data_IF_143115030290
#
_entry.id   IF_143115030290
#
_cell.length_a   1.000
_cell.length_b   1.000
_cell.length_c   1.000
_cell.angle_alpha   90.00
_cell.angle_beta   90.00
_cell.angle_gamma   90.00
#
_symmetry.space_group_name_H-M   'P 1'
#
loop_
_entity.id
_entity.type
_entity.pdbx_description
1 polymer ?
#
# COMPACT_ATOMS: atom_id res chain seq x y z
N UNK A 1 2.85 23.80 0.86
CA UNK A 1 2.07 22.93 0.09
C UNK A 1 0.95 22.42 1.04
N UNK A 2 -0.15 22.43 0.18
CA UNK A 2 -1.40 22.07 0.35
C UNK A 2 -2.00 20.94 1.02
N UNK A 3 -2.26 20.61 2.19
CA UNK A 3 -2.32 18.92 3.06
C UNK A 3 -3.88 18.54 2.47
N UNK A 4 -4.37 18.56 1.17
CA UNK A 4 -5.20 17.81 1.04
C UNK A 4 -6.11 16.82 1.81
N UNK A 5 -7.02 17.51 2.86
CA UNK A 5 -7.63 16.44 3.97
C UNK A 5 -8.20 15.50 3.37
N UNK A 6 -8.79 15.66 1.85
CA UNK A 6 -9.49 14.57 1.59
C UNK A 6 -8.49 13.02 1.32
N UNK A 7 -7.18 13.71 0.48
CA UNK A 7 -5.85 13.19 0.25
C UNK A 7 -5.09 12.10 1.08
N UNK A 8 -5.75 12.73 2.75
CA UNK A 8 -5.31 12.26 3.59
C UNK A 8 -5.90 11.11 4.33
N UNK A 9 -7.05 11.15 4.54
CA UNK A 9 -8.13 10.48 4.69
C UNK A 9 -8.74 9.65 3.36
N UNK A 10 -8.29 9.28 2.10
CA UNK A 10 -8.20 8.43 1.47
C UNK A 10 -6.78 7.35 1.98
N UNK A 11 -5.75 7.99 1.74
CA UNK A 11 -4.18 7.34 2.45
C UNK A 11 -4.71 6.38 3.41
N UNK A 12 -5.44 6.79 4.48
CA UNK A 12 -5.65 6.44 5.64
C UNK A 12 -6.64 4.96 5.70
N UNK A 13 -7.58 5.04 4.74
CA UNK A 13 -8.73 3.93 4.37
C UNK A 13 -7.71 3.20 3.77
N UNK A 14 -6.65 3.62 2.92
CA UNK A 14 -5.87 2.24 1.77
C UNK A 14 -5.14 1.83 2.75
N UNK A 15 -4.30 2.08 3.77
CA UNK A 15 -3.42 1.75 5.00
C UNK A 15 -4.33 0.44 5.63
N UNK A 16 -5.43 1.09 6.27
CA UNK A 16 -6.53 -0.09 6.89
C UNK A 16 -7.00 -1.02 6.03
N UNK A 17 -7.25 -1.30 4.79
CA UNK A 17 -7.75 -2.09 4.29
C UNK A 17 -6.39 -2.92 3.84
N UNK A 18 -5.40 -3.02 4.23
CA UNK A 18 -4.67 -3.54 3.85
C UNK A 18 -3.60 -3.93 5.05
N UNK A 19 -3.57 -3.09 6.29
CA UNK A 19 -3.08 -3.75 7.35
C UNK A 19 -3.93 -5.20 8.01
N UNK A 20 -5.18 -5.43 7.80
CA UNK A 20 -6.30 -6.46 7.77
C UNK A 20 -6.97 -6.03 8.66
N UNK A 21 -6.97 -4.81 9.18
CA UNK A 21 -8.44 -4.43 10.56
C UNK A 21 -9.48 -3.90 9.30
N UNK A 22 -9.79 -4.67 8.65
CA UNK A 22 -11.11 -3.98 7.85
C UNK A 22 -12.20 -5.32 7.85
N UNK A 23 -12.90 -4.58 9.46
CA UNK A 23 -14.14 -5.12 9.46
C UNK A 23 -15.57 -4.65 8.79
N UNK A 24 -16.69 -5.35 9.14
CA UNK A 24 -17.83 -4.82 8.52
C UNK A 24 -18.46 -3.49 8.98
N UNK A 25 -17.94 -3.03 10.00
CA UNK A 25 -17.62 -1.81 10.42
C UNK A 25 -17.15 -0.53 9.74
N UNK A 26 -16.07 -0.98 9.62
CA UNK A 26 -15.04 -0.35 8.67
C UNK A 26 -15.39 -0.12 7.40
N UNK A 27 -16.46 -1.22 6.77
CA UNK A 27 -16.77 -0.68 5.75
C UNK A 27 -18.29 0.10 5.46
N UNK A 28 -19.01 0.08 6.28
CA UNK A 28 -19.69 0.78 6.32
C UNK A 28 -19.43 2.63 6.91
N UNK A 29 -18.05 2.52 7.20
CA UNK A 29 -18.00 4.01 7.40
C UNK A 29 -17.11 4.57 6.39
N UNK A 30 -16.66 3.53 5.13
CA UNK A 30 -15.93 3.79 3.98
C UNK A 30 -17.17 4.21 3.02
N UNK A 31 -18.17 3.11 3.27
CA UNK A 31 -19.05 3.34 1.91
C UNK A 31 -19.61 4.68 2.19
N UNK A 32 -19.94 5.07 3.62
CA UNK A 32 -20.29 6.39 4.22
C UNK A 32 -19.50 7.27 3.66
N UNK A 33 -18.16 7.40 3.72
CA UNK A 33 -17.32 8.54 3.27
C UNK A 33 -17.25 8.50 1.67
N UNK A 34 -17.38 7.60 0.96
CA UNK A 34 -17.20 7.53 -0.37
C UNK A 34 -18.68 8.07 -1.04
N UNK A 35 -19.84 8.19 0.26
CA UNK A 35 -21.09 8.57 -0.63
C UNK A 35 -21.19 10.44 -0.25
N UNK A 36 -20.40 10.58 0.96
CA UNK A 36 -20.32 12.08 0.94
C UNK A 36 -19.25 13.29 0.25
N UNK A 37 -19.02 12.86 -1.17
CA UNK A 37 -18.17 13.58 -1.70
C UNK A 37 -17.94 12.73 -3.26
N UNK A 38 -18.08 13.74 -4.63
CA UNK A 38 -17.74 13.26 -5.56
C UNK A 38 -16.36 13.07 -5.66
N UNK A 39 -15.41 13.50 -4.92
CA UNK A 39 -13.82 14.06 -5.28
C UNK A 39 -12.96 12.48 -4.48
N UNK A 40 -14.11 11.97 -3.33
CA UNK A 40 -13.55 11.08 -2.46
C UNK A 40 -12.83 9.71 -3.59
N UNK A 41 -13.88 9.10 -4.59
CA UNK A 41 -13.81 7.96 -5.04
C UNK A 41 -12.50 8.15 -5.96
N UNK A 42 -11.88 9.56 -6.10
CA UNK A 42 -10.75 9.61 -7.20
C UNK A 42 -9.83 9.66 -6.41
N UNK A 43 -9.64 10.57 -5.04
CA UNK A 43 -8.24 10.85 -4.05
C UNK A 43 -8.04 9.17 -3.91
N UNK A 44 -9.25 8.29 -3.62
CA UNK A 44 -8.65 7.21 -3.04
C UNK A 44 -8.46 5.91 -4.09
N UNK A 45 -8.79 6.51 -5.44
CA UNK A 45 -8.14 5.43 -6.56
C UNK A 45 -6.86 5.89 -6.48
N UNK A 46 -6.16 7.09 -6.80
CA UNK A 46 -5.35 7.24 -6.62
C UNK A 46 -4.25 6.80 -5.50
N UNK A 47 -4.77 6.95 -4.33
CA UNK A 47 -3.57 6.87 -3.42
C UNK A 47 -3.70 4.78 -3.54
N UNK A 48 -4.68 4.42 -3.82
CA UNK A 48 -4.16 2.88 -4.12
C UNK A 48 -3.84 2.53 -5.12
N UNK A 49 -3.75 3.39 -6.23
CA UNK A 49 -2.45 3.32 -7.41
C UNK A 49 -1.48 3.36 -6.33
N UNK A 50 -0.61 4.29 -6.06
CA UNK A 50 0.73 4.56 -5.22
C UNK A 50 0.78 3.59 -4.35
N UNK A 51 -0.19 2.67 -3.72
CA UNK A 51 0.26 1.91 -2.34
C UNK A 51 0.60 0.20 -3.03
N UNK A 52 -0.29 0.18 -4.20
CA UNK A 52 -0.15 -1.08 -5.51
C UNK A 52 1.45 -0.50 -5.79
N UNK A 53 1.39 0.32 -6.13
CA UNK A 53 3.20 0.57 -6.60
C UNK A 53 4.40 0.46 -5.62
N UNK A 54 4.13 0.38 -4.13
CA UNK A 54 4.43 0.92 -3.26
C UNK A 54 4.98 -0.93 -2.77
N UNK A 55 3.58 -1.45 -2.67
CA UNK A 55 3.74 -3.04 -2.32
C UNK A 55 4.56 -3.83 -3.54
N UNK A 56 4.53 -3.70 -4.83
CA UNK A 56 5.45 -3.84 -5.44
C UNK A 56 7.34 -3.56 -5.27
N UNK A 57 7.74 -2.57 -4.12
CA UNK A 57 8.77 -2.77 -3.44
C UNK A 57 9.02 -3.79 -2.53
N UNK A 58 9.78 -4.92 -2.77
CA UNK A 58 9.67 -5.60 -1.96
C UNK A 58 10.69 -4.75 -0.54
N UNK A 59 9.95 -5.50 0.46
CA UNK A 59 10.84 -4.40 1.95
C UNK A 59 12.26 -4.56 1.83
N UNK A 60 12.84 -3.28 1.88
CA UNK A 60 14.15 -2.99 1.57
C UNK A 60 15.49 -3.32 2.85
N UNK A 61 14.83 -4.54 3.47
CA UNK A 61 15.50 -5.39 4.35
C UNK A 61 15.20 -6.72 4.23
N UNK A 62 15.87 -7.35 2.69
CA UNK A 62 16.34 -8.88 3.24
C UNK A 62 17.26 -8.71 1.79
N UNK A 63 18.33 -7.74 1.42
CA UNK A 63 19.00 -8.52 0.57
C UNK A 63 20.35 -8.93 1.31
N UNK A 64 19.73 -10.14 2.02
CA UNK A 64 21.00 -10.72 1.88
C UNK A 64 21.56 -11.24 0.68
N UNK A 65 22.41 -10.45 -0.18
CA UNK A 65 23.51 -10.86 -0.91
C UNK A 65 24.19 -12.31 -0.46
N UNK A 66 23.38 -12.99 -0.36
CA UNK A 66 23.81 -14.30 -0.22
C UNK A 66 23.60 -15.13 -1.95
N UNK A 67 24.28 -14.34 -2.62
CA UNK A 67 23.93 -15.39 -4.06
C UNK A 67 25.02 -15.00 -5.05
N UNK A 68 25.91 -14.66 -5.10
CA UNK A 68 27.25 -14.67 -5.81
C UNK A 68 27.56 -16.41 -5.38
N UNK A 69 26.87 -17.10 -6.03
CA UNK A 69 27.04 -18.82 -6.32
C UNK A 69 27.59 -19.22 -7.09
N UNK A 70 29.17 -18.13 -7.19
CA UNK A 70 30.56 -19.01 -8.03
C UNK A 70 30.27 -20.36 -7.73
N UNK A 71 29.81 -21.32 -7.62
CA UNK A 71 30.38 -22.82 -8.06
C UNK A 71 31.55 -22.70 -8.90
N UNK A 72 32.73 -22.89 -8.23
CA UNK A 72 33.73 -23.80 -8.57
C UNK A 72 34.41 -23.99 -7.63
N UNK A 73 34.02 -25.38 -7.21
CA UNK A 73 34.65 -26.73 -6.67
C UNK A 73 34.85 -27.42 -8.08
N UNK A 74 36.54 -27.46 -7.77
CA UNK A 74 37.48 -28.27 -8.66
C UNK A 74 38.69 -27.95 -7.99
N UNK A 75 39.40 -29.12 -7.61
CA UNK A 75 39.24 -30.53 -7.52
C UNK A 75 40.92 -30.75 -7.41
N UNK A 76 41.20 -31.92 -6.63
CA UNK A 76 42.84 -31.91 -6.93
C UNK A 76 44.32 -31.12 -6.80
#
# INVERSE_FOLDING_TARGET
MREDPIWEEAWNWVIRQHEGDFDTAAQAEFAAWMQAGADRPVAYEDAARIWLLTGLVPPANDVETEGCSRQEQDGA
#
